data_IF_450204142883
#
_entry.id   IF_450204142883
#
_cell.length_a   1.000
_cell.length_b   1.000
_cell.length_c   1.000
_cell.angle_alpha   90.00
_cell.angle_beta   90.00
_cell.angle_gamma   90.00
#
_symmetry.space_group_name_H-M   'P 1'
#
loop_
_entity.id
_entity.type
_entity.pdbx_description
1 polymer ?
#
# COMPACT_ATOMS: atom_id res chain seq x y z
N UNK A 1 13.48 -20.96 -16.97
CA UNK A 1 12.60 -20.07 -16.45
C UNK A 1 11.82 -19.87 -17.61
N UNK A 2 10.44 -20.11 -17.86
CA UNK A 2 9.59 -20.05 -19.34
C UNK A 2 9.62 -18.54 -19.51
N UNK A 3 9.49 -17.49 -18.56
CA UNK A 3 9.64 -16.50 -18.87
C UNK A 3 10.18 -15.57 -19.98
N UNK A 4 11.33 -15.83 -19.89
CA UNK A 4 12.71 -15.48 -20.10
C UNK A 4 12.80 -16.11 -21.65
N UNK A 5 12.92 -16.96 -22.04
CA UNK A 5 12.36 -17.63 -23.48
C UNK A 5 11.60 -17.22 -24.07
N UNK A 6 10.34 -16.86 -23.45
CA UNK A 6 8.82 -16.34 -24.13
C UNK A 6 9.39 -14.79 -24.47
N UNK A 7 9.94 -14.07 -23.42
CA UNK A 7 9.89 -12.63 -23.80
C UNK A 7 11.21 -12.57 -24.71
N UNK A 8 11.88 -13.13 -24.66
CA UNK A 8 13.04 -13.29 -25.77
C UNK A 8 12.57 -13.15 -27.14
N UNK A 9 12.02 -15.00 -27.54
CA UNK A 9 10.92 -15.08 -28.90
C UNK A 9 9.98 -13.87 -29.41
N UNK A 10 9.27 -13.15 -28.37
CA UNK A 10 8.75 -11.80 -28.24
C UNK A 10 9.00 -10.97 -29.26
N UNK A 11 10.25 -10.71 -28.97
CA UNK A 11 10.98 -9.67 -29.28
C UNK A 11 12.05 -9.82 -30.62
N UNK A 12 11.67 -11.57 -30.75
CA UNK A 12 11.98 -11.87 -32.30
C UNK A 12 13.76 -12.40 -31.89
N UNK A 13 14.48 -12.22 -30.80
CA UNK A 13 15.61 -12.23 -30.57
C UNK A 13 16.67 -13.75 -30.58
N UNK A 14 17.74 -14.01 -31.42
CA UNK A 14 18.10 -14.95 -30.52
C UNK A 14 19.02 -14.78 -29.36
N UNK A 15 19.73 -15.84 -28.60
CA UNK A 15 20.46 -16.11 -27.68
C UNK A 15 21.91 -15.04 -27.70
N UNK A 16 22.53 -15.02 -29.15
CA UNK A 16 23.47 -14.32 -29.53
C UNK A 16 22.90 -12.56 -29.59
N UNK A 17 22.05 -12.39 -30.31
CA UNK A 17 21.59 -11.13 -30.12
C UNK A 17 21.23 -10.26 -28.90
N UNK A 18 20.61 -11.57 -28.17
CA UNK A 18 20.17 -11.13 -26.55
C UNK A 18 21.53 -10.76 -25.70
N UNK A 19 22.40 -11.44 -26.48
CA UNK A 19 23.57 -11.21 -25.42
C UNK A 19 24.32 -10.01 -25.85
N UNK A 20 24.01 -9.79 -27.11
CA UNK A 20 25.02 -8.44 -28.02
C UNK A 20 24.42 -7.30 -27.45
N UNK A 21 22.99 -7.36 -27.46
CA UNK A 21 22.34 -6.13 -26.92
C UNK A 21 22.14 -5.97 -25.27
N UNK A 22 22.29 -6.96 -24.36
CA UNK A 22 23.05 -6.76 -23.31
C UNK A 22 23.98 -5.94 -22.87
N UNK A 23 24.97 -6.45 -23.41
CA UNK A 23 26.67 -6.03 -23.44
C UNK A 23 26.84 -4.35 -23.81
N UNK A 24 25.83 -3.82 -25.32
CA UNK A 24 25.35 -2.51 -25.40
C UNK A 24 25.23 -1.66 -23.79
N UNK A 25 24.41 -2.78 -23.14
CA UNK A 25 24.00 -1.69 -22.14
C UNK A 25 25.07 -2.48 -20.85
N UNK A 26 26.60 -2.52 -20.52
CA UNK A 26 27.16 -2.88 -19.98
C UNK A 26 26.94 -4.29 -19.47
N UNK A 27 26.12 -4.79 -19.56
CA UNK A 27 25.71 -5.97 -18.98
C UNK A 27 26.27 -7.33 -19.60
N UNK A 28 27.01 -7.65 -18.83
CA UNK A 28 27.82 -9.02 -19.82
C UNK A 28 26.80 -10.50 -19.40
N UNK A 29 26.18 -10.86 -20.26
CA UNK A 29 25.40 -12.12 -19.72
C UNK A 29 26.09 -13.05 -21.24
N UNK A 30 26.51 -14.18 -21.45
CA UNK A 30 27.14 -15.08 -22.55
C UNK A 30 25.62 -15.38 -23.17
N UNK A 31 25.57 -16.17 -24.07
CA UNK A 31 24.70 -16.32 -25.03
C UNK A 31 24.23 -18.28 -24.41
N UNK A 32 25.53 -18.70 -23.95
CA UNK A 32 25.58 -20.43 -22.97
C UNK A 32 24.87 -19.83 -21.73
N UNK A 33 24.92 -18.97 -21.05
CA UNK A 33 24.28 -18.79 -19.62
C UNK A 33 23.06 -18.40 -19.83
N UNK A 34 22.24 -17.71 -21.19
CA UNK A 34 21.05 -17.69 -21.02
C UNK A 34 20.03 -18.47 -21.55
N UNK A 35 21.09 -19.62 -22.40
CA UNK A 35 20.63 -21.17 -22.88
C UNK A 35 20.52 -21.63 -21.79
N UNK A 36 21.37 -21.71 -20.39
CA UNK A 36 21.52 -22.66 -18.89
C UNK A 36 20.49 -21.79 -18.55
N UNK A 37 19.85 -20.49 -18.24
CA UNK A 37 18.77 -19.76 -17.54
C UNK A 37 17.19 -20.28 -18.34
N UNK A 38 17.40 -20.29 -19.57
CA UNK A 38 16.00 -20.68 -20.23
C UNK A 38 15.50 -22.33 -20.10
N UNK A 39 16.38 -22.96 -19.73
CA UNK A 39 16.17 -24.57 -19.44
C UNK A 39 16.23 -24.68 -18.11
N UNK A 40 16.86 -23.90 -17.22
CA UNK A 40 16.51 -23.81 -15.81
C UNK A 40 17.88 -24.46 -15.22
N UNK A 41 18.68 -24.51 -16.03
CA UNK A 41 19.73 -25.75 -15.31
C UNK A 41 20.88 -24.88 -14.62
N UNK A 42 20.61 -23.49 -14.80
CA UNK A 42 21.30 -22.35 -13.91
C UNK A 42 20.48 -21.41 -13.30
N UNK A 43 20.43 -20.52 -12.45
CA UNK A 43 19.46 -19.48 -12.09
C UNK A 43 20.40 -18.23 -12.16
N UNK A 44 20.63 -17.18 -12.65
CA UNK A 44 20.95 -16.21 -12.69
C UNK A 44 20.87 -15.30 -11.48
N UNK A 45 22.21 -14.72 -11.05
CA UNK A 45 22.39 -13.74 -9.53
C UNK A 45 21.67 -12.54 -9.85
N UNK A 46 21.44 -11.92 -8.60
CA UNK A 46 20.13 -11.03 -8.18
C UNK A 46 20.60 -9.73 -9.04
N UNK A 47 21.70 -9.55 -9.67
CA UNK A 47 22.53 -8.51 -10.18
C UNK A 47 21.85 -8.63 -12.19
N UNK A 48 21.95 -9.90 -12.33
CA UNK A 48 21.88 -10.40 -13.97
C UNK A 48 20.11 -10.19 -14.12
N UNK A 49 19.67 -10.91 -12.92
CA UNK A 49 18.13 -10.60 -13.04
C UNK A 49 17.36 -9.50 -13.07
N UNK A 50 17.81 -8.53 -12.46
CA UNK A 50 17.86 -6.88 -12.43
C UNK A 50 17.84 -6.40 -14.13
N UNK A 51 19.07 -6.76 -14.54
CA UNK A 51 19.48 -6.31 -15.98
C UNK A 51 18.41 -7.45 -16.76
N UNK A 52 17.52 -8.31 -16.95
CA UNK A 52 17.00 -8.90 -17.61
C UNK A 52 15.86 -8.44 -17.52
N UNK A 53 15.48 -8.36 -16.38
CA UNK A 53 14.12 -7.68 -15.88
C UNK A 53 13.95 -6.43 -16.62
N UNK A 54 15.06 -5.15 -16.27
CA UNK A 54 14.65 -4.00 -16.91
C UNK A 54 14.70 -4.08 -18.48
N UNK A 55 15.91 -4.91 -18.99
CA UNK A 55 16.10 -5.08 -20.90
C UNK A 55 14.41 -4.99 -21.05
N UNK A 56 13.94 -6.64 -20.59
CA UNK A 56 12.32 -6.59 -21.09
C UNK A 56 11.50 -5.96 -20.75
N UNK A 57 11.74 -5.12 -20.28
CA UNK A 57 10.46 -3.84 -19.71
C UNK A 57 9.65 -4.85 -18.19
N UNK A 58 9.96 -5.93 -17.47
CA UNK A 58 9.41 -6.38 -16.65
C UNK A 58 9.60 -6.80 -15.03
N UNK A 59 8.82 -7.08 -14.63
CA UNK A 59 9.37 -7.26 -12.92
C UNK A 59 10.46 -8.31 -12.96
N UNK A 60 11.43 -8.17 -12.03
CA UNK A 60 12.30 -9.79 -11.35
C UNK A 60 11.35 -11.07 -11.40
N UNK A 61 10.66 -11.25 -10.55
CA UNK A 61 9.21 -12.06 -10.36
C UNK A 61 8.88 -12.52 -11.65
N UNK A 62 8.24 -11.55 -12.87
CA UNK A 62 7.64 -11.63 -13.67
C UNK A 62 8.88 -12.80 -14.63
N UNK A 63 9.56 -12.29 -14.96
CA UNK A 63 10.79 -12.84 -15.64
C UNK A 63 11.11 -14.31 -14.48
N UNK A 64 11.02 -14.32 -13.38
CA UNK A 64 11.44 -15.73 -12.47
C UNK A 64 10.03 -16.79 -12.56
N UNK A 65 9.05 -16.08 -13.31
CA UNK A 65 7.71 -16.98 -13.46
C UNK A 65 6.63 -16.97 -12.01
N UNK A 66 7.59 -16.26 -11.33
CA UNK A 66 6.31 -15.89 -10.37
C UNK A 66 4.85 -15.80 -10.32
N UNK A 67 3.67 -16.36 -9.89
CA UNK A 67 2.53 -16.40 -10.20
C UNK A 67 2.80 -14.89 -9.63
N UNK A 68 1.35 -14.51 -10.78
CA UNK A 68 1.17 -12.28 -10.09
C UNK A 68 0.09 -12.79 -8.52
N UNK A 69 -0.26 -11.50 -8.26
CA UNK A 69 -1.09 -12.00 -6.86
C UNK A 69 -2.64 -11.43 -7.50
N UNK A 70 -3.10 -12.51 -6.84
CA UNK A 70 -4.58 -12.81 -6.58
C UNK A 70 -5.12 -11.76 -5.88
N UNK A 71 -6.30 -11.38 -5.89
CA UNK A 71 -7.43 -9.93 -5.50
C UNK A 71 -6.62 -10.63 -3.78
N UNK A 72 -7.24 -11.99 -3.62
CA UNK A 72 -7.26 -12.75 -2.15
C UNK A 72 -5.89 -12.01 -1.24
N UNK A 73 -4.86 -12.35 -2.32
CA UNK A 73 -3.22 -12.28 -1.65
C UNK A 73 -3.13 -10.46 -1.45
N UNK A 74 -4.00 -9.42 -2.15
CA UNK A 74 -4.13 -7.81 -1.95
C UNK A 74 -4.35 -7.66 -0.40
N UNK A 75 -5.94 -8.24 -0.40
CA UNK A 75 -6.43 -8.33 0.96
C UNK A 75 -5.67 -9.03 2.06
N UNK A 76 -5.25 -10.16 1.82
CA UNK A 76 -4.44 -11.03 2.85
C UNK A 76 -3.62 -9.92 3.44
N UNK A 77 -2.55 -9.00 2.25
CA UNK A 77 -1.64 -8.26 2.76
C UNK A 77 -1.57 -7.65 3.25
N UNK A 78 -2.96 -6.78 3.42
CA UNK A 78 -3.48 -5.26 3.68
C UNK A 78 -4.13 -5.67 5.37
N UNK A 79 -4.88 -6.66 5.51
CA UNK A 79 -5.00 -7.60 6.74
C UNK A 79 -4.09 -7.66 7.40
N UNK A 80 -3.25 -8.64 7.37
CA UNK A 80 -2.03 -9.11 7.96
C UNK A 80 -0.93 -7.45 8.43
N UNK A 81 -0.80 -6.77 7.70
CA UNK A 81 -0.50 -5.51 8.08
C UNK A 81 -0.48 -4.51 8.77
N UNK A 82 -2.04 -4.62 8.99
CA UNK A 82 -3.12 -4.19 10.08
C UNK A 82 -2.99 -4.43 10.87
N UNK A 83 -2.98 -5.79 10.99
CA UNK A 83 -2.88 -6.82 12.51
C UNK A 83 -1.63 -6.43 13.32
N UNK A 84 -0.47 -6.75 12.38
CA UNK A 84 1.06 -6.60 12.73
C UNK A 84 1.29 -5.18 13.02
N UNK A 85 0.79 -3.64 12.20
CA UNK A 85 0.86 -2.61 12.75
C UNK A 85 0.19 -2.28 14.64
N UNK A 86 -0.30 -2.87 14.93
CA UNK A 86 -0.87 -2.98 16.35
C UNK A 86 -0.01 -3.91 17.24
N UNK A 87 0.49 -4.75 17.17
CA UNK A 87 1.97 -4.96 18.07
C UNK A 87 2.84 -4.35 18.42
N UNK A 88 3.00 -3.67 19.12
CA UNK A 88 4.02 -2.99 19.35
C UNK A 88 5.41 -4.29 20.05
N UNK A 89 5.71 -5.39 19.08
CA UNK A 89 6.17 -6.11 18.80
C UNK A 89 7.34 -5.40 18.25
N UNK A 90 8.36 -4.21 19.18
CA UNK A 90 9.56 -3.90 18.31
C UNK A 90 10.20 -5.36 18.36
N UNK A 91 10.56 -6.14 17.55
CA UNK A 91 11.96 -7.43 17.50
C UNK A 91 13.19 -6.67 17.09
N UNK A 92 13.87 -6.38 18.87
CA UNK A 92 15.33 -5.78 18.37
C UNK A 92 16.34 -7.01 17.84
N UNK A 93 17.00 -6.65 16.31
CA UNK A 93 17.93 -7.83 16.24
C UNK A 93 19.13 -7.11 16.45
N UNK A 94 19.72 -7.39 16.93
CA UNK A 94 20.72 -6.96 17.76
C UNK A 94 20.96 -5.58 18.09
N UNK A 95 19.92 -5.02 18.98
CA UNK A 95 19.89 -3.60 19.10
C UNK A 95 19.19 -2.45 18.51
N UNK A 96 18.37 -2.92 16.89
CA UNK A 96 17.78 -2.37 16.34
C UNK A 96 16.35 -2.64 16.24
N UNK A 97 15.45 -1.77 16.50
CA UNK A 97 14.34 -1.64 16.05
C UNK A 97 13.94 -2.30 15.09
N UNK A 98 13.31 -3.71 14.48
CA UNK A 98 12.57 -3.90 13.07
C UNK A 98 11.72 -3.25 13.39
N UNK A 99 11.34 -2.42 12.75
CA UNK A 99 9.60 -1.62 12.75
C UNK A 99 9.49 -2.09 10.91
N UNK A 100 8.59 -2.46 10.53
CA UNK A 100 8.38 -2.79 9.39
C UNK A 100 7.43 -1.79 9.10
N UNK A 101 8.47 -0.65 8.44
CA UNK A 101 7.61 0.64 8.43
C UNK A 101 6.37 0.70 7.66
N UNK A 102 6.41 -0.47 6.64
CA UNK A 102 5.85 -0.69 5.77
C UNK A 102 4.13 -0.88 6.05
N UNK A 103 4.19 -1.84 7.31
CA UNK A 103 3.24 -1.93 7.74
C UNK A 103 2.46 -0.90 8.54
N UNK A 104 3.09 -0.37 9.38
CA UNK A 104 3.29 0.93 9.84
C UNK A 104 1.82 1.67 9.16
N UNK A 105 2.77 2.27 7.79
CA UNK A 105 1.79 2.86 6.42
C UNK A 105 1.08 2.60 6.20
N UNK A 106 0.52 1.44 5.65
CA UNK A 106 -0.96 0.61 5.78
C UNK A 106 -1.55 0.83 6.57
N UNK A 107 -1.22 0.64 7.89
CA UNK A 107 -2.42 1.05 8.86
C UNK A 107 -2.62 2.36 9.40
N UNK A 108 -1.50 2.82 9.29
CA UNK A 108 -1.95 4.52 9.59
C UNK A 108 -3.10 4.86 8.42
N UNK A 109 -2.42 4.94 6.98
CA UNK A 109 -3.79 4.15 5.84
C UNK A 109 -5.23 4.51 6.37
N UNK A 110 -5.14 2.96 6.37
CA UNK A 110 -6.35 2.31 6.99
C UNK A 110 -7.49 3.28 7.76
N UNK A 111 -6.40 3.71 9.33
CA UNK A 111 -7.47 3.95 9.98
C UNK A 111 -7.90 5.59 9.66
N UNK A 112 -6.72 6.28 8.58
CA UNK A 112 -7.39 7.34 8.29
C UNK A 112 -8.49 7.52 7.37
N UNK A 113 -8.49 6.67 6.24
CA UNK A 113 -9.61 5.92 5.38
C UNK A 113 -10.92 5.62 6.78
N UNK A 114 -10.90 5.31 7.24
CA UNK A 114 -12.11 4.42 8.53
C UNK A 114 -12.69 6.00 9.75
N UNK A 115 -11.62 6.69 9.36
CA UNK A 115 -12.24 7.77 10.28
C UNK A 115 -12.67 9.21 9.33
N UNK A 116 -12.05 9.08 8.05
CA UNK A 116 -12.86 10.31 7.03
C UNK A 116 -14.41 9.72 6.39
N UNK A 117 -14.51 8.01 6.82
CA UNK A 117 -15.86 7.49 6.23
C UNK A 117 -16.67 8.15 7.13
N UNK A 118 -16.20 8.31 8.56
CA UNK A 118 -16.90 8.09 9.84
C UNK A 118 -17.23 9.79 10.42
N UNK A 119 -16.35 10.80 9.29
CA UNK A 119 -16.88 12.14 10.04
C UNK A 119 -17.88 12.53 8.73
N UNK A 120 -17.69 11.61 7.32
CA UNK A 120 -18.47 11.88 6.05
C UNK A 120 -19.44 11.37 6.37
N UNK A 121 -20.09 10.09 6.76
CA UNK A 121 -21.37 9.70 7.41
C UNK A 121 -22.24 10.46 8.36
N UNK A 122 -21.00 11.09 9.49
CA UNK A 122 -21.52 11.49 10.19
C UNK A 122 -22.02 13.35 9.77
N UNK A 123 -21.67 13.84 8.99
CA UNK A 123 -21.79 14.98 8.16
C UNK A 123 -23.14 15.26 6.99
N UNK A 124 -23.74 14.04 6.29
CA UNK A 124 -24.48 13.33 5.76
C UNK A 124 -26.13 13.30 6.63
N UNK A 125 -25.57 13.01 7.63
CA UNK A 125 -26.79 12.29 8.76
C UNK A 125 -26.79 13.44 9.71
N UNK A 126 -26.33 14.32 9.64
CA UNK A 126 -26.15 15.20 11.09
C UNK A 126 -27.25 15.91 11.48
N UNK A 127 -28.13 16.33 10.28
CA UNK A 127 -29.47 17.02 10.34
C UNK A 127 -30.75 15.85 10.62
N UNK A 128 -30.05 14.23 10.78
CA UNK A 128 -31.26 13.69 10.89
C UNK A 128 -31.17 13.06 12.77
N UNK A 129 -29.86 13.92 13.34
CA UNK A 129 -29.56 13.32 14.50
C UNK A 129 -28.62 12.38 14.71
N UNK A 130 -27.94 11.98 14.02
CA UNK A 130 -27.12 10.78 13.62
C UNK A 130 -25.84 11.02 14.92
N UNK A 131 -25.36 9.70 15.68
CA UNK A 131 -24.01 9.95 16.70
C UNK A 131 -23.11 9.64 15.59
N UNK A 132 -21.98 9.97 16.05
CA UNK A 132 -20.66 9.63 15.31
C UNK A 132 -20.30 8.21 15.68
N UNK A 133 -19.80 7.34 14.30
CA UNK A 133 -19.96 6.02 14.13
C UNK A 133 -18.56 5.78 15.20
N UNK A 134 -18.30 4.51 15.55
CA UNK A 134 -16.80 3.85 15.71
C UNK A 134 -16.10 3.72 14.67
N UNK A 135 -15.08 4.70 14.90
CA UNK A 135 -13.72 4.60 13.79
C UNK A 135 -12.58 3.34 13.90
N UNK A 136 -12.71 2.44 14.81
CA UNK A 136 -11.82 1.29 14.89
C UNK A 136 -12.60 0.11 13.84
N UNK A 137 -11.61 -0.40 13.76
CA UNK A 137 -11.64 -2.06 13.22
C UNK A 137 -11.90 -2.91 14.75
N UNK A 138 -12.65 -3.73 14.68
CA UNK A 138 -12.56 -4.86 15.86
C UNK A 138 -12.38 -5.37 15.36
N UNK A 139 -11.34 -6.24 16.85
CA UNK A 139 -10.87 -7.28 16.59
C UNK A 139 -11.15 -8.51 15.56
N UNK A 140 -12.16 -9.08 15.36
CA UNK A 140 -13.44 -9.99 14.86
C UNK A 140 -13.32 -9.03 13.52
N UNK A 141 -13.56 -7.96 12.93
CA UNK A 141 -13.76 -7.75 11.61
C UNK A 141 -11.94 -7.43 11.08
N UNK A 142 -11.06 -6.79 12.01
CA UNK A 142 -9.54 -7.04 11.58
C UNK A 142 -9.43 -8.65 11.18
N UNK A 143 -9.77 -10.06 11.72
CA UNK A 143 -9.73 -10.89 11.31
C UNK A 143 -10.36 -11.39 10.27
N UNK A 144 -11.23 -10.99 9.96
CA UNK A 144 -12.27 -11.69 8.72
C UNK A 144 -12.12 -10.56 6.93
N UNK A 145 -11.76 -11.52 6.98
CA UNK A 145 -10.80 -11.07 5.17
C UNK A 145 -12.04 -10.66 4.33
N UNK A 146 -13.10 -11.50 4.57
CA UNK A 146 -14.30 -10.74 4.23
C UNK A 146 -14.87 -8.99 4.30
N UNK A 147 -14.79 -8.86 5.52
CA UNK A 147 -14.59 -7.15 5.80
C UNK A 147 -13.89 -6.51 4.99
N UNK A 148 -12.53 -6.98 4.95
CA UNK A 148 -11.38 -6.30 4.34
C UNK A 148 -11.49 -6.25 2.64
N UNK A 149 -12.29 -7.14 1.95
CA UNK A 149 -12.72 -7.34 0.41
C UNK A 149 -13.82 -6.73 0.35
N UNK A 150 -15.00 -6.54 1.28
CA UNK A 150 -15.76 -5.05 1.19
C UNK A 150 -16.30 -4.12 1.08
N UNK A 151 -15.16 -3.56 2.17
CA UNK A 151 -14.72 -2.11 2.40
C UNK A 151 -13.50 -1.85 1.51
N UNK A 152 -12.74 -2.17 0.82
CA UNK A 152 -11.11 -2.10 0.49
C UNK A 152 -11.63 -2.30 -1.36
N UNK A 153 -13.12 -2.86 -1.60
CA UNK A 153 -12.80 -3.41 -3.08
C UNK A 153 -12.64 -2.55 -3.95
N UNK A 154 -12.75 -1.39 -3.95
CA UNK A 154 -12.39 0.19 -4.55
C UNK A 154 -10.99 -0.24 -5.50
N UNK A 155 -9.76 -0.80 -4.41
CA UNK A 155 -8.24 -0.90 -4.60
C UNK A 155 -8.25 -1.35 -6.14
N UNK A 156 -9.23 -2.65 -5.95
CA UNK A 156 -8.76 -3.58 -7.15
C UNK A 156 -9.33 -2.62 -8.59
N UNK A 157 -9.81 -1.21 -8.57
CA UNK A 157 -10.28 0.10 -9.89
C UNK A 157 -8.86 0.39 -10.08
N UNK A 158 -7.34 0.84 -8.94
CA UNK A 158 -6.60 1.19 -9.58
C UNK A 158 -5.30 0.73 -10.27
N UNK A 159 -4.73 1.62 -11.04
CA UNK A 159 -3.86 0.82 -11.52
C UNK A 159 -2.60 0.20 -11.58
N UNK A 160 -2.37 0.54 -10.40
CA UNK A 160 -0.85 -0.51 -9.90
C UNK A 160 -1.42 -2.07 -8.74
N UNK A 161 -2.60 -1.72 -8.95
CA UNK A 161 -3.22 -3.22 -7.88
C UNK A 161 -3.18 -3.66 -9.25
N UNK A 162 -4.03 -3.33 -10.61
CA UNK A 162 -4.33 -3.76 -11.74
C UNK A 162 -3.35 -4.33 -12.07
N UNK A 163 -1.72 -3.78 -12.08
CA UNK A 163 -0.62 -4.51 -12.27
C UNK A 163 -0.34 -5.64 -11.77
N UNK A 164 -0.21 -5.53 -10.16
CA UNK A 164 -0.11 -6.64 -9.82
C UNK A 164 -0.64 -7.49 -9.55
N UNK A 165 -2.14 -7.74 -10.50
CA UNK A 165 -2.75 -8.87 -10.31
C UNK A 165 -2.59 -9.24 -12.09
N UNK A 166 -1.59 -8.60 -12.82
CA UNK A 166 -1.25 -9.07 -14.07
C UNK A 166 0.52 -9.57 -14.44
N UNK A 167 0.85 -9.04 -13.57
CA UNK A 167 2.28 -9.10 -13.69
C UNK A 167 3.39 -10.01 -12.65
N UNK A 168 4.06 -11.10 -12.60
CA UNK A 168 4.61 -11.56 -11.95
C UNK A 168 4.43 -10.89 -10.16
N UNK A 169 4.85 -11.71 -9.25
CA UNK A 169 4.47 -10.88 -7.79
C UNK A 169 6.20 -10.16 -7.71
N UNK A 170 5.47 -9.31 -7.63
CA UNK A 170 6.91 -7.35 -7.06
C UNK A 170 6.95 -7.98 -5.69
N UNK A 171 8.08 -7.69 -5.15
CA UNK A 171 8.88 -7.90 -4.08
C UNK A 171 7.96 -7.18 -2.85
N UNK A 172 7.70 -7.93 -1.83
CA UNK A 172 6.36 -7.65 -0.95
C UNK A 172 6.67 -6.36 -0.38
N UNK A 173 7.51 -5.73 -0.30
CA UNK A 173 7.48 -4.75 0.60
C UNK A 173 7.12 -3.62 -0.63
N UNK A 174 7.45 -3.75 -1.56
CA UNK A 174 6.63 -2.31 -3.21
C UNK A 174 5.06 -2.98 -3.12
N UNK A 175 4.64 -4.07 -3.06
CA UNK A 175 2.86 -4.57 -3.16
C UNK A 175 2.91 -3.51 -1.64
N UNK A 176 3.50 -3.42 -0.72
CA UNK A 176 2.91 -2.78 0.65
C UNK A 176 2.82 -1.38 0.82
N UNK A 177 4.04 -0.67 -0.32
CA UNK A 177 4.19 0.64 -0.55
C UNK A 177 3.25 1.33 -1.21
N UNK A 178 2.56 -0.11 -2.70
CA UNK A 178 1.58 0.54 -3.67
C UNK A 178 0.10 0.25 -2.99
N UNK A 179 0.31 -0.49 -1.80
CA UNK A 179 -1.20 -0.75 -0.94
C UNK A 179 -1.65 0.65 0.04
N UNK A 180 -0.61 1.06 0.58
CA UNK A 180 -0.71 2.42 1.13
C UNK A 180 -1.37 3.40 0.61
N UNK A 181 -0.51 3.35 -0.64
CA UNK A 181 -0.29 4.71 -1.59
C UNK A 181 -2.17 4.51 -1.81
N UNK A 182 -2.42 3.32 -2.45
CA UNK A 182 -3.75 3.89 -2.82
C UNK A 182 -4.71 3.99 -2.21
N UNK A 183 -4.73 3.29 -0.94
CA UNK A 183 -5.80 3.89 0.43
C UNK A 183 -5.35 5.35 0.35
N UNK A 184 -4.22 6.11 1.04
CA UNK A 184 -3.98 7.50 0.83
C UNK A 184 -4.58 8.34 -0.36
N UNK A 185 -4.79 7.98 -1.36
CA UNK A 185 -5.48 8.49 -2.32
C UNK A 185 -6.80 8.60 -2.50
N UNK A 186 -7.44 7.40 -1.75
CA UNK A 186 -8.84 7.22 -1.81
C UNK A 186 -9.14 8.12 -0.28
N UNK A 187 -8.46 8.27 0.55
CA UNK A 187 -8.41 9.34 1.55
C UNK A 187 -8.52 10.47 1.14
N UNK A 188 -7.81 10.89 0.17
CA UNK A 188 -7.99 12.51 -0.52
C UNK A 188 -8.90 12.33 -1.04
N UNK A 189 -9.55 11.38 -2.01
CA UNK A 189 -10.23 11.64 -2.53
C UNK A 189 -11.84 11.92 -2.12
N UNK A 190 -12.15 11.00 -0.84
CA UNK A 190 -13.34 11.57 0.46
C UNK A 190 -12.88 13.06 0.73
N UNK A 191 -12.07 13.13 1.09
CA UNK A 191 -11.73 14.40 2.02
C UNK A 191 -12.08 16.11 1.04
N UNK A 192 -11.73 15.69 -0.26
CA UNK A 192 -11.79 16.65 -1.54
C UNK A 192 -13.62 16.31 -2.16
N UNK A 193 -14.41 15.82 -1.46
CA UNK A 193 -15.69 16.03 -1.92
C UNK A 193 -16.73 16.93 -1.06
N UNK A 194 -15.84 17.36 0.01
CA UNK A 194 -16.26 18.58 0.95
C UNK A 194 -15.43 20.29 0.42
N UNK A 195 -15.87 20.82 0.79
CA UNK A 195 -15.09 22.31 1.08
C UNK A 195 -13.65 21.98 2.63
N UNK A 196 -12.83 22.47 2.13
CA UNK A 196 -11.85 22.40 3.54
C UNK A 196 -12.50 22.96 4.73
N UNK A 197 -13.27 23.80 4.58
CA UNK A 197 -13.81 24.51 6.04
C UNK A 197 -15.28 23.56 6.58
N UNK A 198 -15.91 23.10 5.31
CA UNK A 198 -16.99 22.24 6.27
C UNK A 198 -16.16 20.87 6.63
N UNK A 199 -15.19 20.36 6.29
CA UNK A 199 -14.67 19.24 6.33
C UNK A 199 -14.05 18.71 7.62
N UNK A 200 -13.17 20.16 8.09
CA UNK A 200 -12.88 20.30 9.32
C UNK A 200 -13.75 20.93 10.54
N UNK A 201 -14.39 21.39 10.01
CA UNK A 201 -15.51 21.35 11.04
C UNK A 201 -16.54 20.74 11.43
N UNK A 202 -16.66 19.91 9.97
CA UNK A 202 -17.46 17.90 10.53
C UNK A 202 -16.54 17.72 11.54
N UNK A 203 -14.86 17.56 11.55
CA UNK A 203 -14.26 16.35 12.06
C UNK A 203 -14.28 17.22 13.75
N UNK A 204 -14.11 18.26 13.59
CA UNK A 204 -14.40 18.67 15.12
C UNK A 204 -15.62 18.70 15.41
N UNK A 205 -16.58 18.50 15.12
CA UNK A 205 -17.60 18.64 15.50
C UNK A 205 -18.28 17.03 15.93
N UNK A 206 -17.42 16.11 15.20
CA UNK A 206 -17.58 15.05 15.19
C UNK A 206 -16.81 14.44 16.57
N UNK A 207 -15.32 14.82 16.78
CA UNK A 207 -14.82 14.69 17.97
C UNK A 207 -15.31 14.77 19.06
N UNK A 208 -16.12 16.67 19.25
CA UNK A 208 -16.46 16.60 20.30
C UNK A 208 -17.94 15.85 21.10
N UNK A 209 -18.87 15.87 19.93
CA UNK A 209 -19.64 14.74 19.95
C UNK A 209 -19.63 13.43 20.64
N UNK A 210 -18.18 12.83 20.08
CA UNK A 210 -17.67 11.72 20.76
C UNK A 210 -17.12 11.52 22.20
N UNK A 211 -17.50 12.95 22.67
CA UNK A 211 -16.76 13.09 24.00
C UNK A 211 -15.42 12.32 24.65
N UNK A 212 -13.88 12.85 23.59
CA UNK A 212 -12.74 12.21 23.99
C UNK A 212 -12.11 12.76 25.18
N UNK A 213 -12.55 11.44 26.07
CA UNK A 213 -12.25 11.54 27.57
C UNK A 213 -11.71 10.50 27.65
N UNK A 214 -11.44 9.16 27.08
CA UNK A 214 -10.59 8.13 27.31
C UNK A 214 -9.05 8.05 26.50
N UNK A 215 -8.67 7.96 27.28
CA UNK A 215 -7.05 7.62 27.05
C UNK A 215 -6.76 6.57 25.48
N UNK A 216 -7.94 5.77 25.26
CA UNK A 216 -7.93 4.76 24.35
C UNK A 216 -8.08 5.61 23.18
N UNK A 217 -9.41 6.42 22.73
CA UNK A 217 -9.94 7.32 21.95
C UNK A 217 -8.78 8.06 21.50
N UNK A 218 -7.39 8.85 22.44
CA UNK A 218 -6.73 9.51 22.28
C UNK A 218 -5.33 9.09 21.30
N UNK A 219 -5.53 8.16 21.87
CA UNK A 219 -4.33 7.19 21.39
C UNK A 219 -4.63 6.57 19.41
N UNK A 220 -5.73 6.44 19.99
CA UNK A 220 -6.35 5.62 18.15
C UNK A 220 -5.96 7.68 17.10
N UNK A 221 -6.21 7.96 17.50
CA UNK A 221 -6.65 9.50 16.98
C UNK A 221 -4.87 10.10 17.03
N UNK A 222 -4.22 9.92 17.70
CA UNK A 222 -2.53 10.08 17.52
C UNK A 222 -2.43 9.13 16.41
N UNK A 223 -2.43 7.79 16.30
CA UNK A 223 -2.16 6.61 15.75
C UNK A 223 -2.70 6.86 14.02
N UNK A 224 -3.84 7.84 14.15
CA UNK A 224 -4.33 7.62 12.76
C UNK A 224 -3.78 9.34 12.18
N UNK A 225 -2.43 10.00 13.17
CA UNK A 225 -1.82 11.51 12.44
C UNK A 225 -3.16 12.50 12.95
N UNK A 226 -4.06 12.39 13.40
CA UNK A 226 -5.37 13.21 13.68
C UNK A 226 -4.92 14.83 14.54
N UNK A 227 -4.24 14.10 15.77
CA UNK A 227 -3.64 15.21 16.69
C UNK A 227 -3.17 16.02 15.92
N UNK A 228 -1.77 15.58 15.05
CA UNK A 228 -0.85 16.37 14.22
C UNK A 228 -1.53 17.12 13.47
N UNK A 229 -3.15 16.70 12.77
CA UNK A 229 -3.85 17.65 11.76
C UNK A 229 -4.49 18.68 12.78
N UNK A 230 -5.31 18.07 13.71
CA UNK A 230 -5.53 19.61 15.26
C UNK A 230 -4.43 20.64 15.11
N UNK A 231 -3.71 20.20 15.79
CA UNK A 231 -2.55 20.97 16.23
C UNK A 231 -1.99 22.02 14.58
N UNK A 232 -2.26 21.52 13.79
CA UNK A 232 -2.21 22.50 12.26
C UNK A 232 -2.97 23.06 12.39
N UNK A 233 -4.07 22.62 12.28
CA UNK A 233 -5.72 23.40 11.46
C UNK A 233 -5.83 24.46 13.16
N UNK A 234 -5.26 24.02 14.32
CA UNK A 234 -5.33 25.10 15.54
C UNK A 234 -4.26 25.79 15.44
N UNK A 235 -3.50 25.88 14.68
CA UNK A 235 -2.19 26.90 14.39
C UNK A 235 -2.78 27.49 12.81
N UNK A 236 -3.69 27.32 12.10
CA UNK A 236 -4.08 28.07 11.18
C UNK A 236 -4.89 29.00 11.57
N UNK A 237 -5.88 28.57 12.28
CA UNK A 237 -6.92 29.47 12.71
C UNK A 237 -6.75 30.42 13.36
N UNK A 238 -5.67 30.62 14.49
CA UNK A 238 -4.73 31.88 14.72
C UNK A 238 -4.09 32.49 14.19
N UNK A 239 -3.61 32.21 12.66
CA UNK A 239 -3.02 33.00 11.79
C UNK A 239 -4.38 34.02 11.33
N UNK A 240 -5.76 33.39 10.65
CA UNK A 240 -6.33 33.70 9.70
C UNK A 240 -7.37 34.93 10.90
N UNK A 241 -7.15 34.73 12.30
CA UNK A 241 -7.47 35.74 13.74
C UNK A 241 -6.69 36.94 14.02
N UNK A 242 -5.34 36.79 12.86
CA UNK A 242 -4.25 37.73 13.62
C UNK A 242 -4.34 38.45 12.33
N UNK A 243 -5.29 38.64 11.04
CA UNK A 243 -5.32 39.45 10.22
C UNK A 243 -6.63 40.19 9.93
#
# INVERSE_FOLDING_TARGET
>A
MDRLKELRKKKHLTLKELSEQLKENGVFISSDSLAKYERGDRKPKIDKLKALADFFDVSVSYLQGEKAYSENDIFKIMQDSYKHGTKGKTYTVNGVINLDFSDVLIRGAIDQLMLVRSVSSYLENKKRGAKPSKIEISQNDASNLDFWKKNFSFMLNDPSIKLLLKTGKEQKLEVKRIIANVINLEVNQEINQYSHEEFFKGMSDFIKAKQIATPEDQNNLANAGVLTMLDVLGKMDKQDSNE
#
